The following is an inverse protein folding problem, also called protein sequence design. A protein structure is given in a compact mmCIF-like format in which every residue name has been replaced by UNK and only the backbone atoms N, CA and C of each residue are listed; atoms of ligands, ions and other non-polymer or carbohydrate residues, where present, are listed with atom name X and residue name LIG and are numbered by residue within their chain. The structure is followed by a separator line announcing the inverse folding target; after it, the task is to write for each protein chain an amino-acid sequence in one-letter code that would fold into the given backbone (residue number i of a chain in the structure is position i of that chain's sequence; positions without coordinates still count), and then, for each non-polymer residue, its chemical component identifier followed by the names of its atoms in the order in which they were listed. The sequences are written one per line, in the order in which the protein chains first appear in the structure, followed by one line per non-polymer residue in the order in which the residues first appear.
data_IF_445204404796
#
_entry.id   IF_445204404796
#
_cell.length_a   1.000
_cell.length_b   1.000
_cell.length_c   1.000
_cell.angle_alpha   90.00
_cell.angle_beta   90.00
_cell.angle_gamma   90.00
#
_symmetry.space_group_name_H-M   'P 1'
#
loop_
_entity.id
_entity.type
_entity.pdbx_description
1 polymer ?
#
# COMPACT_ATOMS: atom_id res chain seq x y z
N UNK A 1 -24.47 -16.10 -3.49
CA UNK A 1 -22.86 -15.25 -3.53
C UNK A 1 -22.39 -16.92 -3.64
N UNK A 2 -20.85 -17.50 -4.33
CA UNK A 2 -20.36 -18.33 -4.64
C UNK A 2 -19.25 -18.46 -3.35
N UNK A 3 -18.89 -19.75 -3.36
CA UNK A 3 -17.94 -20.07 -2.26
C UNK A 3 -16.56 -19.40 -2.58
N UNK A 4 -16.35 -19.34 -3.86
CA UNK A 4 -15.20 -18.43 -4.85
C UNK A 4 -15.34 -16.82 -4.49
N UNK A 5 -16.61 -16.35 -4.64
CA UNK A 5 -16.55 -15.12 -4.68
C UNK A 5 -16.03 -14.54 -2.83
N UNK A 6 -16.63 -15.08 -2.12
CA UNK A 6 -16.55 -15.21 -0.62
C UNK A 6 -15.06 -14.87 -0.45
N UNK A 7 -13.92 -16.17 -0.59
CA UNK A 7 -12.86 -16.44 -1.03
C UNK A 7 -11.99 -14.84 -1.33
N UNK A 8 -12.53 -15.05 -3.16
CA UNK A 8 -11.65 -13.48 -3.01
C UNK A 8 -12.09 -12.23 -2.61
N UNK A 9 -13.12 -12.02 -1.92
CA UNK A 9 -13.60 -10.92 -1.25
C UNK A 9 -12.34 -10.93 -0.23
N UNK A 10 -12.35 -12.03 1.01
CA UNK A 10 -11.48 -11.69 1.69
C UNK A 10 -10.14 -11.96 1.25
N UNK A 11 -9.61 -12.36 0.25
CA UNK A 11 -8.17 -12.23 -0.30
C UNK A 11 -8.09 -10.61 -0.78
N UNK A 12 -8.91 -10.03 -1.06
CA UNK A 12 -8.57 -8.46 -1.58
C UNK A 12 -8.75 -7.71 -0.47
N UNK A 13 -9.72 -7.86 0.53
CA UNK A 13 -9.89 -7.43 1.85
C UNK A 13 -8.39 -7.50 2.83
N UNK A 14 -7.81 -8.29 2.92
CA UNK A 14 -6.21 -9.09 3.35
C UNK A 14 -5.17 -7.96 2.36
N UNK A 15 -5.42 -7.99 1.23
CA UNK A 15 -4.61 -7.26 0.43
C UNK A 15 -4.76 -5.77 0.45
N UNK A 16 -6.11 -5.21 1.08
CA UNK A 16 -6.11 -3.79 1.28
C UNK A 16 -5.25 -3.80 2.72
N UNK A 17 -5.40 -4.65 3.67
CA UNK A 17 -5.20 -4.31 5.34
C UNK A 17 -3.57 -3.95 5.07
N UNK A 18 -3.09 -5.12 4.22
CA UNK A 18 -1.64 -5.01 4.13
C UNK A 18 -0.94 -3.76 3.30
N UNK A 19 -1.87 -3.18 2.36
CA UNK A 19 -1.61 -2.01 1.50
C UNK A 19 -1.52 -1.29 2.50
N UNK A 20 -2.42 -0.85 3.36
CA UNK A 20 -2.84 0.31 4.16
C UNK A 20 -1.04 0.07 5.20
N UNK A 21 -1.37 -0.87 5.55
CA UNK A 21 -0.29 -0.82 6.44
C UNK A 21 0.95 -0.72 6.34
N UNK A 22 1.39 -1.00 4.90
CA UNK A 22 2.65 -0.88 4.15
C UNK A 22 2.75 1.02 4.26
N UNK A 23 1.91 1.51 3.59
CA UNK A 23 2.00 2.69 3.38
C UNK A 23 2.19 3.47 4.79
N UNK A 24 1.41 3.16 6.49
CA UNK A 24 2.13 3.65 7.19
C UNK A 24 3.34 3.06 7.65
N UNK A 25 4.32 2.40 7.64
CA UNK A 25 5.56 1.77 7.42
C UNK A 25 6.12 2.56 6.74
N UNK A 26 6.05 2.70 5.51
CA UNK A 26 7.14 3.57 4.36
C UNK A 26 6.82 5.55 5.03
N UNK A 27 5.97 5.91 6.09
CA UNK A 27 5.59 7.17 5.86
C UNK A 27 6.73 6.90 7.55
N UNK A 28 6.50 5.68 8.49
CA UNK A 28 7.39 5.85 9.29
C UNK A 28 8.86 5.87 9.03
N UNK A 29 9.07 5.12 8.50
CA UNK A 29 10.18 5.03 7.73
C UNK A 29 11.18 6.27 7.29
N UNK A 30 10.20 7.13 6.50
CA UNK A 30 10.23 8.57 6.39
C UNK A 30 10.81 9.44 7.07
N UNK A 31 9.82 9.56 8.50
CA UNK A 31 10.28 10.11 9.61
C UNK A 31 11.66 9.39 9.89
N UNK A 32 12.08 7.95 10.35
CA UNK A 32 13.06 7.22 11.02
C UNK A 32 14.48 8.17 10.07
N UNK A 33 14.41 8.14 8.41
CA UNK A 33 15.82 8.52 7.79
C UNK A 33 16.18 9.91 7.98
N UNK A 34 14.72 10.98 8.56
CA UNK A 34 14.92 12.37 8.97
C UNK A 34 16.19 12.35 9.86
N UNK A 35 16.36 11.53 10.95
CA UNK A 35 16.80 10.96 12.40
C UNK A 35 18.13 10.38 12.32
N UNK A 36 18.53 9.79 10.76
CA UNK A 36 19.42 9.04 11.24
C UNK A 36 20.72 9.99 10.50
N UNK A 37 21.93 9.96 11.10
CA UNK A 37 22.88 10.65 10.33
C UNK A 37 23.29 9.57 9.02
N UNK A 38 23.17 10.22 7.67
CA UNK A 38 23.92 10.15 6.24
C UNK A 38 24.02 11.09 5.72
N UNK A 39 24.69 11.12 4.24
CA UNK A 39 24.80 11.55 3.30
C UNK A 39 23.50 12.19 2.80
N UNK A 40 23.94 13.43 1.99
CA UNK A 40 22.70 13.95 1.31
C UNK A 40 22.41 13.33 0.40
N UNK A 41 23.15 12.60 -0.34
CA UNK A 41 23.03 11.60 -1.71
C UNK A 41 22.31 10.51 -1.39
N UNK A 42 22.76 9.85 -0.17
CA UNK A 42 22.26 8.60 0.51
C UNK A 42 20.62 9.15 1.10
N UNK A 43 20.47 10.20 1.59
CA UNK A 43 19.42 10.82 2.16
C UNK A 43 18.65 10.90 0.92
N UNK A 44 18.75 11.35 0.17
CA UNK A 44 17.83 11.66 -1.23
C UNK A 44 17.48 10.09 -2.39
N UNK A 45 18.38 8.97 -2.25
CA UNK A 45 18.26 7.58 -2.68
C UNK A 45 17.86 7.24 -2.07
N UNK A 46 17.41 7.32 -1.07
CA UNK A 46 16.55 6.31 0.41
C UNK A 46 14.97 7.03 0.17
N UNK A 47 14.78 8.79 0.22
CA UNK A 47 13.44 9.43 0.16
C UNK A 47 13.31 9.08 -1.24
N UNK A 48 13.91 8.65 -2.58
CA UNK A 48 13.12 8.67 -3.62
C UNK A 48 12.69 7.43 -3.79
N UNK A 49 13.45 6.24 -3.13
CA UNK A 49 12.84 4.63 -3.20
C UNK A 49 11.33 4.70 -2.21
N UNK A 50 11.87 5.19 -0.88
CA UNK A 50 10.30 5.46 -0.08
C UNK A 50 9.46 5.97 -1.28
N UNK A 51 9.50 7.20 -2.12
CA UNK A 51 8.14 7.63 -3.07
C UNK A 51 7.82 6.91 -3.88
N UNK A 52 8.68 6.22 -4.76
CA UNK A 52 8.41 5.41 -5.16
C UNK A 52 7.75 4.04 -4.76
N UNK A 53 7.57 3.83 -3.58
CA UNK A 53 6.91 2.71 -2.85
C UNK A 53 5.74 2.94 -2.70
N UNK A 54 5.65 4.16 -1.91
CA UNK A 54 4.53 4.92 -1.95
C UNK A 54 3.05 5.30 -3.25
N UNK A 55 3.73 5.78 -4.33
CA UNK A 55 3.57 6.01 -5.34
C UNK A 55 2.71 4.59 -5.72
N UNK A 56 3.54 3.29 -6.22
CA UNK A 56 2.98 2.10 -6.22
C UNK A 56 2.04 1.71 -5.72
N UNK A 57 1.62 1.62 -4.40
CA UNK A 57 1.25 0.89 -2.92
C UNK A 57 -0.39 1.96 -3.04
N UNK A 58 -0.42 2.88 -3.66
CA UNK A 58 -1.28 3.95 -3.37
C UNK A 58 -1.91 3.61 -4.71
N UNK A 59 -1.19 3.35 -5.91
CA UNK A 59 -1.70 3.13 -7.29
C UNK A 59 -2.89 1.92 -7.05
N UNK A 60 -1.97 0.99 -6.74
CA UNK A 60 -2.45 -0.69 -6.24
C UNK A 60 -3.54 -0.51 -5.51
N UNK A 61 -3.74 0.62 -4.70
CA UNK A 61 -4.54 0.40 -3.56
C UNK A 61 -6.41 0.88 -4.15
N UNK A 62 -5.59 2.52 -5.12
CA UNK A 62 -7.05 2.53 -6.03
C UNK A 62 -7.70 1.85 -6.50
N UNK A 63 -6.63 0.87 -7.28
CA UNK A 63 -7.49 -0.27 -8.41
C UNK A 63 -8.30 -1.20 -7.58
N UNK A 64 -8.01 -1.86 -6.25
CA UNK A 64 -8.27 -2.38 -5.74
C UNK A 64 -9.74 -1.71 -5.10
N UNK A 65 -9.68 -0.58 -4.59
CA UNK A 65 -10.75 0.36 -4.26
C UNK A 65 -12.13 0.39 -5.74
N UNK A 66 -11.44 0.42 -6.52
CA UNK A 66 -12.50 0.20 -8.04
C UNK A 66 -12.87 -0.71 -8.34
N UNK A 67 -12.84 -2.04 -7.57
CA UNK A 67 -13.18 -3.63 -7.98
C UNK A 67 -14.57 -3.78 -7.64
N UNK A 68 -15.25 -4.38 -8.77
CA UNK A 68 -16.66 -4.33 -8.28
C UNK A 68 -16.94 -5.35 -6.57
N UNK A 69 -17.66 -4.51 -5.81
CA UNK A 69 -17.97 -4.81 -4.45
C UNK A 69 -18.65 -6.51 -5.53
N UNK A 70 -18.38 -7.56 -5.48
CA UNK A 70 -18.91 -8.54 -5.67
C UNK A 70 -19.88 -8.96 -4.73
N UNK A 71 -21.08 -8.30 -4.89
CA UNK A 71 -22.08 -9.17 -3.99
C UNK A 71 -22.98 -7.65 -4.11
N UNK A 72 -23.14 -7.22 -4.66
CA UNK A 72 -24.43 -5.80 -4.70
C UNK A 72 -24.76 -6.14 -6.28
N UNK A 73 -25.39 -7.31 -6.72
CA UNK A 73 -26.35 -7.22 -8.08
C UNK A 73 -27.42 -7.15 -7.07
N UNK A 74 -28.31 -5.90 -7.44
CA UNK A 74 -29.64 -5.72 -7.23
C UNK A 74 -30.36 -6.78 -8.09
#
# INVERSE_FOLDING_TARGET
MNRQSCQLISTLHEAQVALNGTLVQLDYLQELIGRIRMTDNQRQAIEQQIHRLKVNNTGVKNSLAIMPKLGHTR
#
